data_IF_477037847549
#
_entry.id   IF_477037847549
#
_cell.length_a   1.000
_cell.length_b   1.000
_cell.length_c   1.000
_cell.angle_alpha   90.00
_cell.angle_beta   90.00
_cell.angle_gamma   90.00
#
_symmetry.space_group_name_H-M   'P 1'
#
loop_
_entity.id
_entity.type
_entity.pdbx_description
1 polymer ?
#
# COMPACT_ATOMS: atom_id res chain seq x y z
N UNK A 1 -25.74 -38.23 14.83
CA UNK A 1 -25.36 -37.23 14.80
C UNK A 1 -24.24 -36.50 13.85
N UNK A 2 -24.92 -36.02 12.51
CA UNK A 2 -24.98 -35.82 11.11
C UNK A 2 -25.26 -34.43 10.81
N UNK A 3 -25.80 -33.18 11.39
CA UNK A 3 -26.62 -32.52 10.52
C UNK A 3 -25.81 -31.17 11.31
N UNK A 4 -24.45 -31.07 10.96
CA UNK A 4 -23.48 -29.30 11.38
C UNK A 4 -23.67 -28.45 10.70
N UNK A 5 -24.52 -28.59 9.74
CA UNK A 5 -24.41 -27.37 8.66
C UNK A 5 -25.46 -27.75 8.01
N UNK A 6 -26.60 -26.71 8.11
CA UNK A 6 -27.59 -26.54 7.17
C UNK A 6 -27.91 -26.85 5.63
N UNK A 7 -28.48 -27.53 5.20
CA UNK A 7 -28.23 -27.55 3.84
C UNK A 7 -29.61 -27.31 3.24
N UNK A 8 -29.64 -25.88 2.76
CA UNK A 8 -30.78 -25.46 2.20
C UNK A 8 -30.08 -24.09 1.19
N UNK A 9 -29.69 -24.96 -0.21
CA UNK A 9 -29.68 -24.29 -1.17
C UNK A 9 -30.77 -24.59 -2.27
N UNK A 10 -31.91 -24.05 -2.62
CA UNK A 10 -32.64 -24.70 -4.01
C UNK A 10 -31.84 -24.56 -5.34
N UNK A 11 -32.14 -25.82 -6.44
CA UNK A 11 -31.75 -25.40 -7.36
C UNK A 11 -31.30 -24.28 -8.20
N UNK A 12 -32.51 -24.00 -8.10
CA UNK A 12 -33.12 -22.57 -9.00
C UNK A 12 -32.22 -21.34 -7.92
N UNK A 13 -32.25 -21.33 -7.15
CA UNK A 13 -31.35 -20.51 -6.12
C UNK A 13 -29.83 -20.36 -6.43
N UNK A 14 -29.33 -21.67 -6.47
CA UNK A 14 -27.94 -22.20 -6.90
C UNK A 14 -27.70 -21.54 -8.17
N UNK A 15 -28.70 -21.27 -9.16
CA UNK A 15 -28.25 -21.07 -10.56
C UNK A 15 -28.26 -19.53 -10.30
N UNK A 16 -28.78 -19.10 -9.93
CA UNK A 16 -29.06 -17.63 -9.78
C UNK A 16 -27.94 -17.11 -8.84
N UNK A 17 -27.31 -17.34 -7.65
CA UNK A 17 -25.99 -17.54 -7.39
C UNK A 17 -25.16 -17.59 -8.05
N UNK A 18 -24.86 -18.70 -8.71
CA UNK A 18 -23.54 -18.65 -9.73
C UNK A 18 -23.53 -17.68 -10.75
N UNK A 19 -24.97 -17.09 -11.61
CA UNK A 19 -24.78 -16.20 -12.30
C UNK A 19 -24.10 -14.69 -11.46
N UNK A 20 -25.03 -14.59 -10.95
CA UNK A 20 -24.25 -13.53 -10.01
C UNK A 20 -22.64 -13.72 -9.61
N UNK A 21 -22.28 -14.31 -8.90
CA UNK A 21 -20.44 -14.54 -8.88
C UNK A 21 -20.07 -14.53 -10.23
N UNK A 22 -20.25 -15.38 -11.14
CA UNK A 22 -19.83 -14.84 -12.49
C UNK A 22 -19.87 -13.23 -12.37
N UNK A 23 -20.76 -12.55 -12.37
CA UNK A 23 -20.82 -11.49 -12.51
C UNK A 23 -19.41 -10.31 -12.05
N UNK A 24 -19.88 -11.08 -10.56
CA UNK A 24 -18.48 -10.16 -9.35
C UNK A 24 -17.31 -10.63 -9.86
N UNK A 25 -16.86 -11.88 -10.18
CA UNK A 25 -15.81 -12.20 -11.17
C UNK A 25 -15.31 -11.16 -12.27
N UNK A 26 -15.95 -10.52 -12.72
CA UNK A 26 -15.73 -9.92 -14.44
C UNK A 26 -15.39 -8.63 -13.76
N UNK A 27 -16.20 -8.39 -12.56
CA UNK A 27 -16.02 -6.93 -11.85
C UNK A 27 -14.79 -6.78 -11.25
N UNK A 28 -14.71 -7.90 -10.72
CA UNK A 28 -12.41 -7.45 -9.98
C UNK A 28 -12.14 -7.96 -11.20
N UNK A 29 -11.94 -8.66 -12.29
CA UNK A 29 -10.93 -8.41 -13.83
C UNK A 29 -11.51 -7.42 -14.22
N UNK A 30 -12.28 -6.25 -14.48
CA UNK A 30 -12.39 -5.24 -14.69
C UNK A 30 -11.50 -4.28 -14.21
N UNK A 31 -11.73 -4.16 -12.45
CA UNK A 31 -10.64 -3.23 -11.60
C UNK A 31 -9.46 -3.67 -11.77
N UNK A 32 -8.60 -4.95 -12.21
CA UNK A 32 -7.74 -5.22 -12.22
C UNK A 32 -6.80 -4.67 -13.72
N UNK A 33 -7.44 -4.67 -14.74
CA UNK A 33 -7.60 -4.42 -15.70
C UNK A 33 -7.06 -2.70 -16.25
N UNK A 34 -8.13 -2.08 -15.66
CA UNK A 34 -8.13 -0.70 -15.27
C UNK A 34 -7.06 -0.42 -14.67
N UNK A 35 -6.69 -0.66 -13.31
CA UNK A 35 -5.82 -0.25 -12.45
C UNK A 35 -4.71 -0.49 -12.97
N UNK A 36 -4.14 -1.90 -13.88
CA UNK A 36 -3.03 -2.21 -14.35
C UNK A 36 -2.47 -1.10 -15.66
N UNK A 37 -3.63 -1.25 -16.33
CA UNK A 37 -3.32 -0.07 -17.74
C UNK A 37 -3.11 1.43 -17.25
N UNK A 38 -3.69 1.95 -16.21
CA UNK A 38 -3.36 3.56 -15.65
C UNK A 38 -2.49 3.41 -14.99
N UNK A 39 -1.82 2.41 -14.12
CA UNK A 39 -0.60 2.49 -13.25
C UNK A 39 0.86 2.05 -13.98
N UNK A 40 0.59 1.76 -14.75
CA UNK A 40 1.55 1.33 -16.09
C UNK A 40 2.47 2.52 -16.07
N UNK A 41 1.87 3.85 -16.31
CA UNK A 41 2.68 4.93 -16.70
C UNK A 41 3.19 5.76 -15.18
N UNK A 42 2.92 5.47 -14.36
CA UNK A 42 3.26 6.40 -13.00
C UNK A 42 4.94 5.86 -12.53
N UNK A 43 5.45 4.85 -12.72
CA UNK A 43 6.91 4.26 -12.44
C UNK A 43 7.66 5.20 -12.90
N UNK A 44 8.85 5.55 -11.81
CA UNK A 44 9.00 4.71 -10.69
C UNK A 44 7.73 5.71 -9.24
N UNK A 45 7.22 4.44 -8.67
CA UNK A 45 6.18 5.02 -7.84
C UNK A 45 6.36 4.62 -6.06
N UNK A 46 5.79 5.92 -5.48
CA UNK A 46 6.48 5.25 -3.71
C UNK A 46 4.85 5.68 -3.12
N UNK A 47 4.45 3.68 -2.45
CA UNK A 47 3.38 3.90 -1.36
C UNK A 47 3.74 4.04 -0.50
N UNK A 48 2.66 5.70 -0.12
CA UNK A 48 2.71 6.05 1.53
C UNK A 48 1.00 5.80 2.12
N UNK A 49 1.76 5.17 3.05
CA UNK A 49 0.30 4.94 3.98
C UNK A 49 0.25 5.91 5.30
N UNK A 50 -0.84 6.27 6.00
CA UNK A 50 -1.10 6.30 7.45
C UNK A 50 -2.12 7.13 7.54
N UNK A 51 -2.75 7.63 8.77
CA UNK A 51 -3.86 7.63 9.65
C UNK A 51 -4.78 8.49 8.47
N UNK A 52 -6.23 8.04 8.28
CA UNK A 52 -7.23 9.21 7.83
C UNK A 52 -7.90 9.52 8.39
N UNK A 53 -7.38 9.77 10.00
CA UNK A 53 -7.71 10.63 11.22
C UNK A 53 -6.92 11.49 11.59
N UNK A 54 -5.72 11.84 11.02
CA UNK A 54 -4.87 13.59 11.13
C UNK A 54 -5.40 14.65 10.50
N UNK A 55 -5.75 15.55 11.29
CA UNK A 55 -6.27 16.54 10.70
C UNK A 55 -5.11 17.35 10.07
N UNK A 56 -5.99 18.57 9.37
CA UNK A 56 -4.18 19.29 8.93
C UNK A 56 -3.98 20.39 9.74
N UNK A 57 -2.82 20.49 10.29
CA UNK A 57 -1.63 21.20 10.94
C UNK A 57 -1.48 20.27 12.15
N UNK A 58 -1.86 19.12 12.45
CA UNK A 58 -0.95 17.98 13.08
C UNK A 58 0.66 17.95 12.47
N UNK A 59 1.85 17.42 13.34
CA UNK A 59 3.24 17.06 12.76
C UNK A 59 3.03 16.40 11.68
N UNK A 60 2.40 15.27 12.09
CA UNK A 60 1.92 13.88 11.13
C UNK A 60 2.00 14.24 9.94
N UNK A 61 0.61 15.46 9.60
CA UNK A 61 0.31 15.90 8.08
C UNK A 61 1.48 16.97 7.91
N UNK A 62 1.73 17.38 8.20
CA UNK A 62 3.09 18.62 8.05
C UNK A 62 4.45 17.46 7.84
N UNK A 63 4.60 16.16 8.10
CA UNK A 63 5.52 15.37 7.49
C UNK A 63 5.21 14.86 6.89
N UNK A 64 4.14 14.19 6.29
CA UNK A 64 3.77 13.45 5.27
C UNK A 64 3.81 14.56 3.95
N UNK A 65 3.31 15.43 4.17
CA UNK A 65 3.46 17.00 3.13
C UNK A 65 4.60 17.27 2.63
N UNK A 66 5.75 17.26 3.69
CA UNK A 66 7.33 17.53 3.22
C UNK A 66 7.51 16.43 2.56
N UNK A 67 7.25 14.74 2.78
CA UNK A 67 7.89 14.18 2.44
C UNK A 67 7.32 13.38 1.31
N UNK A 68 6.05 13.67 1.11
CA UNK A 68 5.55 13.58 -0.55
C UNK A 68 5.96 14.53 -1.64
N UNK A 69 6.25 16.09 -1.08
CA UNK A 69 6.58 17.01 -1.83
C UNK A 69 8.15 16.58 -2.50
N UNK A 70 8.88 16.29 -1.54
CA UNK A 70 10.20 15.68 -2.05
C UNK A 70 10.12 13.96 -2.70
N UNK A 71 9.76 13.58 -2.61
CA UNK A 71 9.33 12.51 -3.55
C UNK A 71 8.88 12.69 -4.60
N UNK A 72 8.13 13.72 -5.16
CA UNK A 72 7.39 13.61 -6.28
C UNK A 72 8.41 14.65 -6.94
N UNK A 73 9.48 15.95 -5.92
CA UNK A 73 10.45 16.41 -6.71
C UNK A 73 11.65 15.62 -7.41
N UNK A 74 11.78 14.77 -6.66
CA UNK A 74 12.85 13.66 -6.84
C UNK A 74 12.21 12.67 -8.29
N UNK A 75 11.37 12.40 -8.67
CA UNK A 75 10.67 11.98 -9.56
C UNK A 75 9.66 11.10 -9.83
N UNK A 76 9.41 10.37 -7.97
CA UNK A 76 8.85 9.40 -8.17
C UNK A 76 7.32 9.83 -8.00
N UNK A 77 6.30 9.20 -8.25
CA UNK A 77 4.60 9.12 -8.18
C UNK A 77 4.61 8.63 -7.03
N UNK A 78 3.66 9.46 -6.13
CA UNK A 78 3.38 9.11 -5.04
C UNK A 78 1.81 8.91 -4.79
N UNK A 79 1.49 7.34 -4.73
CA UNK A 79 0.49 6.51 -4.54
C UNK A 79 0.13 6.88 -3.16
N UNK A 80 -1.45 6.86 -2.83
CA UNK A 80 -1.82 6.45 -1.62
C UNK A 80 -3.01 6.04 -1.79
N UNK A 81 -4.00 6.30 -0.48
CA UNK A 81 -5.46 5.20 -0.08
C UNK A 81 -6.31 6.65 -1.11
N UNK A 82 -6.05 7.47 -0.86
CA UNK A 82 -7.01 8.70 -2.02
C UNK A 82 -7.74 9.54 -0.85
N UNK A 83 -8.21 8.78 0.57
CA UNK A 83 -8.84 9.51 1.64
C UNK A 83 -8.31 11.09 2.27
N UNK A 84 -8.95 10.87 3.20
CA UNK A 84 -8.62 12.60 4.25
C UNK A 84 -7.44 12.32 4.95
N UNK A 85 -6.80 13.06 5.68
CA UNK A 85 -5.39 13.04 6.63
C UNK A 85 -4.21 12.76 5.55
N UNK A 86 -3.54 11.71 6.43
CA UNK A 86 -2.19 11.46 5.71
C UNK A 86 -2.15 11.49 4.41
N UNK A 87 -3.06 10.64 3.54
CA UNK A 87 -3.49 10.06 2.11
C UNK A 87 -3.31 11.74 1.26
N UNK A 88 -4.49 12.48 2.04
CA UNK A 88 -4.29 13.80 1.75
C UNK A 88 -3.69 14.92 1.71
N UNK A 89 -2.30 14.77 2.89
CA UNK A 89 -1.85 15.62 2.52
C UNK A 89 -0.50 14.87 1.91
N UNK A 90 -0.32 13.93 1.46
CA UNK A 90 0.46 12.96 0.52
C UNK A 90 0.30 13.58 -0.59
N UNK A 91 -0.89 13.58 -0.97
CA UNK A 91 -1.97 13.80 -2.15
C UNK A 91 -1.29 15.30 -2.69
N UNK A 92 -1.99 15.78 -1.72
CA UNK A 92 -1.55 17.42 -1.77
C UNK A 92 -0.33 17.98 -2.57
N UNK A 93 0.76 17.22 -1.89
CA UNK A 93 1.67 17.63 -1.83
C UNK A 93 2.86 17.08 -3.36
N UNK A 94 2.48 16.26 -3.48
CA UNK A 94 2.38 15.46 -4.45
C UNK A 94 1.90 16.43 -5.72
N UNK A 95 0.67 16.69 -5.83
CA UNK A 95 -0.22 17.16 -7.22
C UNK A 95 0.53 18.54 -7.05
N UNK A 96 1.42 19.27 -6.23
CA UNK A 96 2.40 20.76 -6.25
C UNK A 96 3.77 20.06 -7.09
N UNK A 97 4.37 19.02 -7.11
CA UNK A 97 5.22 18.04 -7.16
C UNK A 97 5.95 18.75 -8.81
N UNK A 98 6.79 17.43 -9.15
CA UNK A 98 7.08 17.55 -10.19
C UNK A 98 5.86 16.38 -10.80
N UNK A 99 6.05 15.09 -10.07
CA UNK A 99 5.16 14.05 -10.69
C UNK A 99 4.12 13.66 -10.10
N UNK A 100 3.18 12.64 -10.33
CA UNK A 100 1.31 12.66 -10.22
C UNK A 100 1.62 12.21 -8.80
N UNK A 101 0.07 12.74 -8.36
CA UNK A 101 0.05 12.23 -7.16
C UNK A 101 -1.27 11.43 -7.62
N UNK A 102 -1.13 10.27 -7.10
CA UNK A 102 -2.54 8.86 -7.31
C UNK A 102 -2.89 8.45 -6.05
N UNK A 103 -4.55 8.46 -5.92
CA UNK A 103 -5.64 7.82 -5.24
C UNK A 103 -6.20 6.33 -5.47
N UNK A 104 -5.74 5.65 -4.64
CA UNK A 104 -5.80 4.08 -5.14
C UNK A 104 -7.15 3.97 -3.88
N UNK A 105 -8.75 4.33 -4.31
CA UNK A 105 -9.72 4.70 -3.68
C UNK A 105 -10.75 3.50 -3.63
N UNK A 106 -11.57 3.17 -1.86
CA UNK A 106 -11.81 2.33 -2.10
C UNK A 106 -12.96 2.73 -1.44
N UNK A 107 -14.14 2.27 -2.23
CA UNK A 107 -15.86 2.20 -1.75
C UNK A 107 -16.07 1.69 -1.03
N UNK A 108 -16.62 2.39 0.13
CA UNK A 108 -17.01 1.96 1.46
C UNK A 108 -18.40 2.15 1.67
N UNK A 109 -19.14 1.21 2.78
CA UNK A 109 -20.34 1.71 3.21
C UNK A 109 -21.25 2.92 3.52
N UNK A 110 -20.12 3.86 4.09
CA UNK A 110 -20.03 5.12 4.89
C UNK A 110 -19.07 6.04 3.31
N UNK A 111 -19.94 7.01 3.03
CA UNK A 111 -19.50 7.88 2.43
C UNK A 111 -18.41 8.70 2.73
N UNK A 112 -17.27 8.07 2.01
CA UNK A 112 -15.67 8.93 2.08
C UNK A 112 -15.66 9.14 0.69
N UNK A 113 -15.47 10.45 -0.11
CA UNK A 113 -15.23 11.03 -0.40
C UNK A 113 -13.53 10.86 -0.69
N UNK A 114 -13.27 10.66 -2.07
CA UNK A 114 -11.56 11.09 -2.38
C UNK A 114 -11.42 12.40 -2.05
N UNK A 115 -9.56 12.38 -1.63
CA UNK A 115 -9.39 13.84 -1.37
C UNK A 115 -9.33 14.74 -3.15
N UNK A 116 -9.53 16.17 -3.44
CA UNK A 116 -9.20 16.82 -4.54
C UNK A 116 -7.67 16.72 -5.77
N UNK A 117 -7.02 16.56 -4.78
CA UNK A 117 -5.30 16.38 -5.23
C UNK A 117 -4.85 15.19 -5.73
N UNK A 118 -5.94 14.26 -6.30
CA UNK A 118 -5.42 13.36 -7.14
C UNK A 118 -5.33 13.39 -8.85
N UNK A 119 -3.92 13.46 -9.51
CA UNK A 119 -4.01 13.77 -10.93
C UNK A 119 -4.23 12.27 -11.34
N UNK A 120 -4.32 10.79 -10.85
CA UNK A 120 -4.74 9.36 -10.68
C UNK A 120 -5.66 9.34 -10.01
N UNK A 121 -6.70 9.06 -10.49
CA UNK A 121 -7.85 8.78 -9.28
C UNK A 121 -8.59 7.14 -9.78
N UNK A 122 -8.26 6.27 -8.99
CA UNK A 122 -9.04 4.88 -9.26
C UNK A 122 -9.57 4.75 -7.73
N UNK A 123 -11.35 3.94 -8.67
CA UNK A 123 -11.44 3.15 -7.35
C UNK A 123 -12.12 1.59 -7.60
N UNK A 124 -11.38 1.54 -6.33
CA UNK A 124 -12.12 -0.30 -6.28
C UNK A 124 -13.14 -0.22 -5.46
N UNK A 125 -13.83 -1.26 -5.64
CA UNK A 125 -15.06 -1.95 -4.80
C UNK A 125 -14.31 -3.44 -4.38
N UNK A 126 -13.03 -4.01 -4.51
CA UNK A 126 -12.62 -5.14 -3.54
C UNK A 126 -11.39 -4.57 -3.14
N UNK A 127 -11.19 -4.55 -1.60
CA UNK A 127 -9.83 -4.82 -0.73
C UNK A 127 -8.51 -5.20 -1.49
N UNK A 128 -8.66 -6.57 -1.91
CA UNK A 128 -7.74 -7.65 -2.10
C UNK A 128 -6.96 -6.60 -3.64
N UNK A 129 -7.68 -6.72 -4.39
CA UNK A 129 -7.70 -5.90 -5.67
C UNK A 129 -6.74 -4.38 -5.90
N UNK A 130 -7.31 -3.62 -4.82
CA UNK A 130 -6.27 -2.16 -4.41
C UNK A 130 -5.14 -2.44 -3.83
N UNK A 131 -4.88 -3.39 -2.70
CA UNK A 131 -3.75 -3.98 -2.13
C UNK A 131 -2.85 -4.77 -2.96
N UNK A 132 -3.30 -5.41 -4.17
CA UNK A 132 -2.28 -5.97 -5.47
C UNK A 132 -2.02 -4.67 -5.95
N UNK A 133 -2.35 -3.44 -6.26
CA UNK A 133 -2.08 -2.80 -6.92
C UNK A 133 -1.11 -1.85 -6.09
N UNK A 134 -0.98 -1.81 -4.64
CA UNK A 134 -0.38 -0.81 -3.94
C UNK A 134 1.56 -1.46 -4.34
N UNK A 135 1.24 -2.93 -4.17
CA UNK A 135 2.25 -4.10 -4.34
C UNK A 135 2.44 -3.84 -5.38
N UNK A 136 2.23 -3.65 -6.46
CA UNK A 136 2.60 -4.12 -7.70
C UNK A 136 3.07 -2.51 -8.50
N UNK A 137 3.03 -1.36 -7.77
CA UNK A 137 3.62 -0.36 -8.63
C UNK A 137 4.44 0.41 -7.33
N UNK A 138 5.09 0.15 -6.21
CA UNK A 138 5.39 0.47 -5.32
C UNK A 138 7.22 0.13 -6.02
N UNK A 139 8.05 0.93 -5.67
CA UNK A 139 9.42 1.04 -5.60
C UNK A 139 10.00 1.48 -4.25
N UNK A 140 9.44 1.74 -3.32
CA UNK A 140 9.10 2.07 -1.54
C UNK A 140 7.95 2.20 -1.09
N UNK A 141 8.22 1.86 -0.17
CA UNK A 141 7.00 1.81 0.97
C UNK A 141 7.43 3.18 1.95
N UNK A 142 6.16 3.63 2.58
CA UNK A 142 6.61 4.97 3.33
C UNK A 142 5.47 4.63 4.33
N UNK A 143 5.43 4.67 6.03
CA UNK A 143 4.45 4.24 6.86
C UNK A 143 4.83 5.32 7.90
N UNK A 144 4.11 6.41 7.68
CA UNK A 144 3.63 7.50 8.84
C UNK A 144 2.63 6.62 9.69
N UNK A 145 2.10 7.41 11.07
CA UNK A 145 1.87 6.75 12.05
C UNK A 145 0.35 6.88 11.71
N UNK A 146 -0.31 5.96 11.93
CA UNK A 146 -1.46 5.39 11.58
C UNK A 146 -2.26 3.94 12.58
N UNK A 147 -3.32 3.93 11.68
CA UNK A 147 -4.17 2.23 12.77
C UNK A 147 -4.31 1.35 12.35
N UNK A 148 -5.33 0.54 12.00
CA UNK A 148 -5.56 -1.17 11.56
C UNK A 148 -5.42 -0.88 10.21
N UNK A 149 -5.55 -0.32 9.30
CA UNK A 149 -5.59 -0.21 8.05
C UNK A 149 -4.31 0.10 7.37
N UNK A 150 -3.58 0.88 7.80
CA UNK A 150 -1.72 1.19 7.96
C UNK A 150 -1.05 -0.22 8.53
N UNK A 151 -1.46 -0.51 9.54
CA UNK A 151 -0.69 -1.96 10.05
C UNK A 151 -0.97 -2.99 9.20
N UNK A 152 -2.20 -3.33 8.16
CA UNK A 152 -3.06 -4.44 7.51
C UNK A 152 -1.73 -4.12 6.29
N UNK A 153 -1.58 -2.81 6.15
CA UNK A 153 -0.74 -2.83 4.51
C UNK A 153 0.50 -3.15 4.82
N UNK A 154 1.32 -2.72 5.85
CA UNK A 154 2.47 -2.79 6.78
C UNK A 154 2.90 -4.12 6.79
N UNK A 155 1.80 -4.63 7.57
CA UNK A 155 1.81 -6.05 7.64
C UNK A 155 2.34 -7.44 6.06
N UNK A 156 1.51 -6.77 5.17
CA UNK A 156 1.03 -7.39 4.01
C UNK A 156 2.37 -7.25 2.96
N UNK A 157 2.80 -6.15 3.38
CA UNK A 157 4.53 -5.76 2.56
C UNK A 157 5.47 -6.61 3.11
N UNK A 158 5.64 -6.59 4.17
CA UNK A 158 6.28 -7.69 5.22
C UNK A 158 6.00 -8.96 4.79
N UNK A 159 5.32 -9.38 4.57
CA UNK A 159 4.99 -11.19 4.88
C UNK A 159 5.28 -11.04 2.74
N UNK A 160 5.04 -10.44 2.03
CA UNK A 160 5.03 -10.67 0.80
C UNK A 160 6.73 -10.27 0.08
N UNK A 161 8.08 -9.51 1.47
CA UNK A 161 9.22 -9.54 0.98
C UNK A 161 9.14 -10.64 1.65
N UNK A 162 9.43 -11.57 3.05
CA UNK A 162 9.64 -12.28 3.59
C UNK A 162 9.71 -13.49 3.12
N UNK A 163 8.40 -13.75 2.13
CA UNK A 163 8.58 -14.88 1.43
C UNK A 163 8.19 -14.73 0.41
N UNK A 164 9.58 -13.83 -1.07
CA UNK A 164 9.70 -13.53 -1.75
C UNK A 164 8.95 -13.03 -3.04
N UNK A 165 7.61 -12.94 -2.50
CA UNK A 165 6.24 -12.87 -3.14
C UNK A 165 6.06 -11.55 -3.98
N UNK A 166 7.15 -10.65 -3.24
CA UNK A 166 7.48 -9.24 -3.83
C UNK A 166 8.82 -8.97 -3.91
N UNK A 167 9.62 -8.12 -4.48
CA UNK A 167 11.20 -7.70 -4.44
C UNK A 167 11.18 -6.85 -3.30
N UNK A 168 12.30 -7.28 -2.40
CA UNK A 168 12.93 -6.20 -1.15
C UNK A 168 13.46 -5.10 -2.07
N UNK A 169 11.71 -4.02 -1.33
CA UNK A 169 12.61 -2.68 -1.61
C UNK A 169 12.23 -1.77 -0.36
N UNK A 170 12.87 -1.12 -0.68
CA UNK A 170 12.74 0.13 0.58
C UNK A 170 11.31 0.09 1.67
N UNK A 171 11.22 -0.20 2.75
CA UNK A 171 10.16 -0.54 3.20
C UNK A 171 10.38 0.83 4.85
N UNK A 172 10.15 1.57 4.37
CA UNK A 172 10.15 3.19 5.78
C UNK A 172 9.37 3.68 6.88
N UNK A 173 9.44 2.95 8.11
CA UNK A 173 8.44 3.86 9.18
C UNK A 173 9.03 5.25 9.55
N UNK A 174 8.22 6.12 9.33
CA UNK A 174 8.54 7.55 9.66
C UNK A 174 8.04 7.54 11.19
N UNK A 175 8.79 8.65 11.40
CA UNK A 175 8.57 9.10 13.06
C UNK A 175 8.79 7.79 13.98
N UNK A 176 9.38 7.42 14.22
CA UNK A 176 10.48 6.00 15.22
C UNK A 176 10.02 6.02 16.23
N UNK A 177 9.46 7.54 16.91
CA UNK A 177 9.17 7.00 18.26
C UNK A 177 7.14 6.75 18.40
N UNK A 178 6.36 6.95 17.67
CA UNK A 178 5.23 6.00 17.29
C UNK A 178 5.30 4.56 17.45
N UNK A 179 6.12 3.91 16.22
CA UNK A 179 6.65 2.76 16.00
C UNK A 179 7.62 2.14 16.83
N UNK A 180 8.23 2.26 18.14
CA UNK A 180 9.23 1.86 19.19
C UNK A 180 8.45 0.69 19.85
N UNK A 181 7.23 1.16 19.85
CA UNK A 181 6.77 -0.40 20.32
C UNK A 181 6.42 -1.10 19.79
N UNK A 182 5.63 -0.86 19.21
CA UNK A 182 5.49 -2.10 18.30
C UNK A 182 6.86 -2.78 17.63
N UNK A 183 7.81 -2.16 17.28
CA UNK A 183 9.35 -2.60 16.74
C UNK A 183 9.81 -3.73 17.84
N UNK A 184 10.09 -3.29 19.07
CA UNK A 184 10.44 -4.14 20.84
C UNK A 184 9.33 -4.85 20.76
N UNK A 185 7.84 -5.13 20.34
CA UNK A 185 6.89 -6.06 20.58
C UNK A 185 7.24 -7.41 19.69
N UNK A 186 7.88 -6.72 18.57
CA UNK A 186 7.90 -7.95 17.26
C UNK A 186 9.12 -8.44 17.62
N UNK A 187 10.25 -7.45 18.03
CA UNK A 187 11.76 -8.13 18.31
C UNK A 187 11.29 -9.19 19.60
N UNK A 188 10.76 -8.56 20.55
CA UNK A 188 10.71 -9.80 22.17
C UNK A 188 10.11 -11.14 21.76
N UNK A 189 8.69 -10.83 21.15
CA UNK A 189 7.54 -11.89 21.14
C UNK A 189 7.73 -12.61 19.57
N UNK A 190 7.88 -11.90 18.48
CA UNK A 190 8.43 -12.97 16.82
C UNK A 190 9.21 -13.67 16.59
N UNK A 191 10.70 -12.45 16.82
CA UNK A 191 11.78 -13.16 17.09
C UNK A 191 12.15 -13.77 18.38
N UNK A 192 11.74 -13.35 19.74
CA UNK A 192 12.21 -13.86 20.71
C UNK A 192 11.73 -15.42 20.71
N UNK A 193 10.47 -15.49 20.48
CA UNK A 193 9.78 -16.75 20.20
C UNK A 193 10.04 -17.93 18.97
N UNK A 194 10.68 -17.16 18.14
CA UNK A 194 11.18 -18.01 16.29
C UNK A 194 10.23 -18.00 15.88
N UNK A 195 8.69 -16.53 15.76
CA UNK A 195 7.76 -16.89 14.53
C UNK A 195 8.52 -16.39 13.63
N UNK A 196 9.35 -15.69 13.44
CA UNK A 196 9.78 -14.93 12.53
C UNK A 196 11.28 -15.28 12.82
N UNK A 197 12.41 -14.43 11.32
CA UNK A 197 14.20 -14.73 11.68
C UNK A 197 14.40 -13.54 12.12
N UNK A 198 15.57 -13.31 13.04
CA UNK A 198 16.40 -11.87 13.36
C UNK A 198 16.38 -11.19 11.88
N UNK A 199 17.27 -11.64 10.96
CA UNK A 199 17.02 -11.13 9.93
C UNK A 199 15.81 -10.49 8.97
N UNK A 200 14.75 -11.04 9.22
CA UNK A 200 13.30 -10.19 9.16
C UNK A 200 13.27 -8.92 9.56
N UNK A 201 13.71 -8.47 10.49
CA UNK A 201 13.92 -7.23 10.88
C UNK A 201 14.67 -6.14 10.33
N UNK A 202 15.64 -6.55 9.69
CA UNK A 202 16.32 -5.43 8.43
C UNK A 202 15.29 -5.50 7.06
N UNK A 203 13.94 -5.66 7.22
CA UNK A 203 13.38 -5.63 5.70
C UNK A 203 12.60 -3.93 6.18
N UNK A 204 12.53 -3.56 7.01
CA UNK A 204 12.07 -2.03 7.37
C UNK A 204 12.87 -1.58 8.18
N UNK A 205 13.18 -0.17 7.92
CA UNK A 205 13.91 1.11 7.93
C UNK A 205 12.83 1.99 8.89
N UNK A 206 14.03 2.67 10.31
CA UNK A 206 13.02 3.64 10.45
C UNK A 206 13.96 4.90 10.02
N UNK A 207 13.35 6.05 9.60
CA UNK A 207 13.92 7.30 9.32
C UNK A 207 12.74 8.93 9.95
N UNK A 208 13.44 9.30 10.52
CA UNK A 208 12.53 10.75 11.03
C UNK A 208 12.63 11.99 10.26
N UNK A 209 13.83 11.78 9.00
CA UNK A 209 13.68 13.26 8.48
C UNK A 209 13.05 12.78 6.92
N UNK A 210 12.60 13.66 6.50
CA UNK A 210 12.41 13.23 4.80
C UNK A 210 13.01 13.51 4.00
N UNK A 211 14.28 13.92 4.33
CA UNK A 211 15.11 14.12 3.13
C UNK A 211 15.81 12.21 3.36
N UNK A 212 15.87 11.76 4.54
CA UNK A 212 16.67 10.56 4.32
C UNK A 212 15.96 9.44 3.59
N UNK A 213 14.29 10.23 3.32
CA UNK A 213 13.44 9.11 3.30
C UNK A 213 13.57 8.82 1.33
N UNK A 214 14.31 9.57 0.67
CA UNK A 214 14.63 9.91 -0.66
C UNK A 214 15.84 9.45 -0.53
N UNK A 215 16.91 9.78 0.30
CA UNK A 215 18.34 9.13 0.07
C UNK A 215 18.18 8.00 -0.01
N UNK A 216 17.57 7.00 1.17
CA UNK A 216 17.68 5.56 1.30
C UNK A 216 17.08 5.11 -0.04
N UNK A 217 16.11 5.84 -0.55
CA UNK A 217 15.36 4.63 -2.09
C UNK A 217 16.40 4.59 -3.21
N UNK A 218 17.27 6.57 -2.89
CA UNK A 218 18.29 6.20 -3.92
C UNK A 218 19.46 5.14 -4.48
N UNK A 219 19.90 5.31 -3.18
CA UNK A 219 21.04 4.60 -2.15
C UNK A 219 20.63 2.80 -2.66
N UNK A 220 19.19 2.34 -2.14
CA UNK A 220 18.84 1.27 -2.82
C UNK A 220 19.09 0.66 -4.03
N UNK A 221 18.78 1.75 -4.96
CA UNK A 221 18.64 1.93 -6.54
C UNK A 221 20.07 2.08 -6.96
N UNK A 222 21.18 2.62 -6.30
CA UNK A 222 22.04 3.43 -6.62
C UNK A 222 23.21 2.20 -8.06
N UNK A 223 22.73 1.09 -7.64
CA UNK A 223 23.31 -0.12 -9.08
C UNK A 223 22.40 -0.57 -9.61
N UNK A 224 21.15 -0.02 -9.26
CA UNK A 224 19.94 -0.94 -10.40
C UNK A 224 19.01 0.15 -10.74
N UNK A 225 18.54 -0.53 -11.97
CA UNK A 225 17.61 0.09 -12.78
C UNK A 225 15.82 0.33 -11.66
N UNK A 226 15.67 1.35 -11.35
CA UNK A 226 13.93 1.57 -11.21
C UNK A 226 13.21 0.27 -12.13
N UNK A 227 13.19 0.19 -12.95
CA UNK A 227 12.52 -1.37 -13.53
C UNK A 227 12.40 -2.16 -12.97
N UNK A 228 11.63 -3.09 -13.27
CA UNK A 228 11.97 -4.49 -12.32
C UNK A 228 12.65 -5.65 -13.29
N UNK A 229 13.70 -5.83 -12.54
CA UNK A 229 14.37 -7.18 -13.10
C UNK A 229 13.72 -8.25 -13.56
N UNK A 230 13.96 -9.40 -14.48
CA UNK A 230 12.91 -10.24 -15.38
C UNK A 230 12.54 -10.99 -14.06
N UNK A 231 13.44 -11.70 -13.20
CA UNK A 231 12.81 -12.01 -12.14
C UNK A 231 11.77 -11.59 -10.93
N UNK A 232 11.72 -10.74 -10.97
CA UNK A 232 10.65 -9.22 -10.63
C UNK A 232 9.51 -9.21 -10.58
N UNK A 233 9.77 -8.98 -12.57
CA UNK A 233 8.39 -9.45 -13.36
C UNK A 233 8.07 -10.39 -13.40
N UNK A 234 8.48 -11.93 -13.14
CA UNK A 234 7.75 -13.11 -13.23
C UNK A 234 7.08 -12.91 -11.64
N UNK A 235 7.97 -12.50 -10.78
CA UNK A 235 7.10 -12.35 -9.42
C UNK A 235 5.54 -12.13 -9.45
N UNK A 236 6.21 -10.44 -10.02
CA UNK A 236 4.52 -9.78 -10.07
C UNK A 236 3.36 -9.97 -10.81
N UNK A 237 3.70 -10.88 -11.86
CA UNK A 237 3.04 -11.64 -12.73
C UNK A 237 2.18 -12.27 -12.01
N UNK A 238 2.73 -13.23 -10.67
CA UNK A 238 2.33 -13.92 -9.76
C UNK A 238 1.68 -13.62 -8.75
N UNK A 239 1.54 -12.48 -8.34
CA UNK A 239 0.58 -12.16 -7.05
C UNK A 239 -0.48 -11.82 -7.32
#
# INVERSE_FOLDING_TARGET
MSDKIPKSFDSASREANAAGEAWRLFRIMSEFVEATERMDEIRPAVSVFGSARVPAGHPYYALAEKTSRLLSDAGFSVVSGGGPGIMEASNRWAHFGRSPAVGLNIELPREQFGNTYQDISLLFRHFFARKAMFVRCASAYVFLPGGFGTLDEFSEVLVLMQTGKSARVPCILMHGPFWRGLREWIRERLVGEKMINPQDMELVQVIDQPEGVVEAIFKHYEHRSFQPRAAEREILLNL
#
